data_IF_464429908679
#
_entry.id   IF_464429908679
#
_cell.length_a   1.000
_cell.length_b   1.000
_cell.length_c   1.000
_cell.angle_alpha   90.00
_cell.angle_beta   90.00
_cell.angle_gamma   90.00
#
_symmetry.space_group_name_H-M   'P 1'
#
loop_
_entity.id
_entity.type
_entity.pdbx_description
1 polymer ?
#
# COMPACT_ATOMS: atom_id res chain seq x y z
N UNK A 1 15.76 29.08 10.70
CA UNK A 1 15.90 29.49 9.21
C UNK A 1 15.74 28.11 8.62
N UNK A 2 14.56 27.97 7.71
CA UNK A 2 14.36 27.00 7.04
C UNK A 2 14.33 27.32 5.83
N UNK A 3 15.75 26.47 5.13
CA UNK A 3 15.28 26.20 3.64
C UNK A 3 14.88 24.98 2.83
N UNK A 4 14.07 25.63 1.95
CA UNK A 4 12.80 24.57 0.92
C UNK A 4 13.65 23.98 -0.15
N UNK A 5 13.64 22.90 -0.57
CA UNK A 5 14.32 22.29 -1.55
C UNK A 5 13.33 22.09 -2.68
N UNK A 6 13.75 22.61 -3.76
CA UNK A 6 13.26 22.16 -4.96
C UNK A 6 13.66 21.18 -5.49
N UNK A 7 12.58 19.97 -5.75
CA UNK A 7 12.88 18.90 -6.80
C UNK A 7 12.51 18.91 -8.40
N UNK A 8 13.65 18.60 -9.30
CA UNK A 8 13.06 18.95 -10.73
C UNK A 8 12.73 17.38 -11.09
N UNK A 9 12.05 17.52 -11.96
CA UNK A 9 11.12 16.32 -12.61
C UNK A 9 12.10 15.81 -14.10
N UNK A 10 12.74 14.54 -13.83
CA UNK A 10 13.07 13.57 -15.84
C UNK A 10 11.77 12.89 -16.17
N UNK A 11 11.52 12.90 -17.21
CA UNK A 11 10.54 12.26 -17.85
C UNK A 11 11.63 11.00 -18.89
N UNK A 12 11.17 9.95 -19.12
CA UNK A 12 11.18 9.00 -20.36
C UNK A 12 10.48 7.78 -20.68
N UNK A 13 9.92 8.19 -21.76
CA UNK A 13 9.62 6.74 -22.60
C UNK A 13 9.85 5.54 -22.43
N UNK A 14 9.11 4.32 -22.82
CA UNK A 14 9.31 2.92 -22.96
C UNK A 14 8.99 2.48 -24.23
N UNK A 15 9.61 2.29 -25.37
CA UNK A 15 9.24 1.96 -26.54
C UNK A 15 9.04 0.35 -26.32
N UNK A 16 7.69 -0.59 -26.86
CA UNK A 16 7.71 -1.62 -27.08
C UNK A 16 7.89 -2.50 -28.33
N UNK A 17 8.41 -2.97 -28.42
CA UNK A 17 8.33 -4.23 -29.49
C UNK A 17 8.05 -5.62 -28.94
N UNK A 18 6.83 -6.64 -29.68
CA UNK A 18 6.48 -7.65 -29.55
C UNK A 18 7.36 -9.06 -30.19
N UNK A 19 7.05 -9.65 -30.02
CA UNK A 19 7.42 -11.26 -30.91
C UNK A 19 6.55 -12.33 -30.18
N UNK A 20 5.67 -12.87 -31.07
CA UNK A 20 4.85 -13.85 -31.06
C UNK A 20 5.67 -15.05 -31.36
N UNK A 21 5.10 -16.32 -30.82
CA UNK A 21 4.86 -17.66 -31.32
C UNK A 21 4.22 -18.49 -30.79
N UNK A 22 3.34 -18.91 -31.43
CA UNK A 22 2.35 -19.99 -31.70
C UNK A 22 2.14 -21.64 -31.05
N UNK A 23 1.28 -22.31 -31.50
CA UNK A 23 1.08 -23.77 -31.23
C UNK A 23 1.42 -24.59 -30.20
N UNK A 24 0.62 -25.90 -29.85
CA UNK A 24 -0.76 -26.52 -29.78
C UNK A 24 -0.74 -27.35 -29.13
N UNK A 25 -2.10 -27.80 -29.12
CA UNK A 25 -2.76 -28.68 -28.93
C UNK A 25 -2.92 -29.78 -27.72
N UNK A 26 -3.65 -30.37 -27.28
CA UNK A 26 -3.68 -31.76 -26.98
C UNK A 26 -4.90 -32.00 -25.80
N UNK A 27 -5.99 -32.47 -25.88
CA UNK A 27 -7.09 -32.85 -25.56
C UNK A 27 -7.39 -34.06 -24.64
N UNK A 28 -7.94 -34.41 -23.83
CA UNK A 28 -9.00 -35.68 -24.12
C UNK A 28 -8.34 -36.26 -22.77
N UNK A 29 -9.01 -37.40 -21.54
CA UNK A 29 -10.13 -37.11 -21.17
C UNK A 29 -10.30 -38.29 -19.91
N UNK A 30 -11.39 -38.11 -18.82
CA UNK A 30 -12.02 -38.80 -18.36
C UNK A 30 -11.74 -40.22 -17.50
N UNK A 31 -11.93 -40.16 -16.18
CA UNK A 31 -12.10 -41.70 -16.13
C UNK A 31 -12.75 -41.14 -14.61
N UNK A 32 -13.75 -41.58 -14.46
CA UNK A 32 -14.60 -41.70 -12.79
C UNK A 32 -14.19 -43.14 -11.99
N UNK A 33 -14.61 -42.76 -10.62
CA UNK A 33 -14.27 -44.06 -9.90
C UNK A 33 -14.75 -43.63 -8.57
N UNK A 34 -15.86 -44.25 -8.38
CA UNK A 34 -17.17 -43.66 -7.57
C UNK A 34 -16.78 -45.10 -6.42
N UNK A 35 -16.06 -44.57 -5.11
CA UNK A 35 -16.52 -45.55 -3.75
C UNK A 35 -17.10 -44.72 -2.68
N UNK A 36 -18.23 -44.90 -1.97
CA UNK A 36 -19.11 -44.74 -1.10
C UNK A 36 -18.70 -44.93 0.25
N UNK A 37 -18.34 -43.45 0.77
CA UNK A 37 -17.90 -43.48 2.64
C UNK A 37 -18.98 -42.66 3.43
N UNK A 38 -19.10 -43.10 4.12
CA UNK A 38 -19.87 -42.94 5.35
C UNK A 38 -20.46 -41.70 5.71
N UNK A 39 -21.30 -41.00 5.74
CA UNK A 39 -21.32 -39.66 5.81
C UNK A 39 -21.15 -39.61 7.45
N UNK A 40 -19.83 -39.09 7.65
CA UNK A 40 -19.54 -38.33 9.12
C UNK A 40 -20.01 -36.73 8.77
N UNK A 41 -20.75 -35.84 9.99
CA UNK A 41 -21.00 -34.89 10.21
C UNK A 41 -19.71 -34.14 10.01
N UNK A 42 -19.40 -33.07 8.85
CA UNK A 42 -18.25 -32.82 8.73
C UNK A 42 -18.08 -31.72 9.58
N UNK A 43 -16.88 -31.59 10.02
CA UNK A 43 -16.44 -31.07 11.50
C UNK A 43 -16.60 -29.57 10.98
N UNK A 44 -16.74 -28.58 11.91
CA UNK A 44 -17.69 -27.12 12.27
C UNK A 44 -16.36 -26.64 11.49
N UNK A 45 -15.74 -26.41 10.47
CA UNK A 45 -15.17 -25.56 10.05
C UNK A 45 -14.96 -24.33 9.85
N UNK A 46 -14.92 -23.48 11.24
CA UNK A 46 -15.04 -22.08 11.45
C UNK A 46 -14.49 -21.46 10.24
N UNK A 47 -15.85 -20.51 9.86
CA UNK A 47 -15.28 -19.98 8.57
C UNK A 47 -14.23 -19.18 8.70
N UNK A 48 -13.11 -19.02 7.65
CA UNK A 48 -11.88 -18.33 7.70
C UNK A 48 -11.96 -17.31 7.89
N UNK A 49 -11.36 -16.78 8.96
CA UNK A 49 -11.14 -15.71 9.77
C UNK A 49 -11.27 -14.42 8.76
N UNK A 50 -11.82 -13.87 8.65
CA UNK A 50 -12.03 -12.66 7.55
C UNK A 50 -10.85 -11.49 7.60
N UNK A 51 -9.62 -11.69 6.57
CA UNK A 51 -8.63 -11.15 6.75
C UNK A 51 -9.22 -9.57 6.34
N UNK A 52 -9.31 -8.74 6.82
CA UNK A 52 -9.16 -7.53 6.99
C UNK A 52 -9.52 -6.96 7.75
N UNK A 53 -9.60 -5.46 7.86
CA UNK A 53 -9.88 -4.59 8.66
C UNK A 53 -11.54 -4.98 9.22
N UNK A 54 -11.47 -4.89 10.86
CA UNK A 54 -13.05 -5.06 11.28
C UNK A 54 -14.09 -3.52 10.43
N UNK A 55 -14.96 -3.92 10.04
CA UNK A 55 -16.37 -2.88 9.70
C UNK A 55 -16.08 -1.55 10.61
N UNK A 56 -16.11 -0.48 9.93
CA UNK A 56 -15.87 0.83 10.44
C UNK A 56 -14.83 1.13 11.34
N UNK A 57 -13.53 0.50 12.09
CA UNK A 57 -12.13 0.45 12.49
C UNK A 57 -11.99 1.63 11.98
N UNK A 58 -11.50 2.85 12.58
CA UNK A 58 -10.90 3.54 12.09
C UNK A 58 -9.85 3.86 12.73
N UNK A 59 -8.25 3.83 12.03
CA UNK A 59 -7.32 3.64 12.79
C UNK A 59 -7.00 5.71 13.53
N UNK A 60 -7.26 5.48 14.99
CA UNK A 60 -6.92 6.67 15.32
C UNK A 60 -5.39 7.15 15.30
N UNK A 61 -4.81 8.38 15.23
CA UNK A 61 -3.67 9.13 15.83
C UNK A 61 -3.60 8.30 16.82
N UNK A 62 -2.31 8.03 17.34
CA UNK A 62 -1.74 7.50 18.49
C UNK A 62 -0.53 8.88 18.79
N UNK A 63 -0.35 9.44 19.88
CA UNK A 63 0.46 10.10 20.48
C UNK A 63 1.27 8.75 21.55
N UNK A 64 2.90 9.33 20.76
CA UNK A 64 3.83 8.64 21.73
C UNK A 64 3.66 8.54 23.24
N UNK A 65 4.37 7.81 23.73
CA UNK A 65 4.20 7.20 25.06
C UNK A 65 4.52 8.52 25.93
N UNK A 66 4.20 9.11 27.06
CA UNK A 66 4.94 10.66 27.44
C UNK A 66 5.42 11.68 27.39
N UNK A 67 4.56 11.78 25.80
CA UNK A 67 5.30 13.14 24.56
C UNK A 67 6.42 12.61 24.38
N UNK A 68 7.17 11.60 24.50
CA UNK A 68 8.24 11.60 24.43
C UNK A 68 8.80 11.16 22.61
N UNK A 69 9.21 12.05 21.53
CA UNK A 69 9.42 11.16 19.86
C UNK A 69 9.87 10.00 20.22
N UNK A 70 9.34 9.17 18.95
CA UNK A 70 10.22 7.97 18.79
C UNK A 70 11.17 7.85 17.95
N UNK A 71 12.06 7.19 18.31
CA UNK A 71 13.22 7.45 17.65
C UNK A 71 13.41 6.44 16.39
N UNK A 72 13.66 7.20 14.68
CA UNK A 72 13.66 6.69 13.74
C UNK A 72 15.46 6.48 13.31
N UNK A 73 15.75 5.58 12.23
CA UNK A 73 16.92 5.76 11.65
C UNK A 73 16.25 5.13 9.96
N UNK A 74 17.11 6.08 9.28
CA UNK A 74 17.09 5.85 7.87
C UNK A 74 17.55 4.13 7.50
N UNK A 75 16.55 3.82 6.65
CA UNK A 75 17.23 2.84 5.79
C UNK A 75 16.59 2.04 4.40
N UNK A 76 17.95 1.78 3.72
CA UNK A 76 17.33 1.93 2.01
C UNK A 76 16.71 3.03 1.86
N UNK A 77 16.15 3.19 0.69
CA UNK A 77 15.59 4.31 -0.09
C UNK A 77 13.92 4.63 0.12
N UNK A 78 13.47 4.01 1.46
CA UNK A 78 12.10 4.09 1.54
C UNK A 78 11.56 3.48 2.92
N UNK A 79 12.26 3.18 4.12
CA UNK A 79 12.10 2.51 5.16
C UNK A 79 12.78 3.13 5.89
N UNK A 80 12.00 3.26 7.16
CA UNK A 80 12.66 3.57 8.54
C UNK A 80 12.96 2.24 9.41
N UNK A 81 13.75 2.29 10.09
CA UNK A 81 13.94 1.07 11.54
C UNK A 81 13.53 1.71 12.83
N UNK A 82 13.32 1.22 13.82
CA UNK A 82 12.81 1.95 14.86
C UNK A 82 14.34 2.05 15.84
N UNK A 83 15.05 2.31 16.19
CA UNK A 83 16.18 2.68 17.47
C UNK A 83 15.81 1.63 18.57
N UNK A 84 14.43 1.99 18.98
CA UNK A 84 14.35 0.90 20.10
C UNK A 84 12.90 0.48 19.61
N UNK A 85 12.18 -0.83 18.89
CA UNK A 85 11.67 -1.29 18.07
C UNK A 85 10.68 -1.57 19.51
N UNK A 86 9.34 -0.79 19.96
CA UNK A 86 8.06 -1.40 20.39
C UNK A 86 7.03 -1.66 19.79
N UNK A 87 6.85 -2.67 19.74
CA UNK A 87 4.87 -3.02 19.17
C UNK A 87 3.86 -2.44 19.72
N UNK A 88 3.04 -1.99 19.33
CA UNK A 88 2.02 -1.88 17.80
C UNK A 88 2.61 -0.44 17.26
N UNK A 89 3.27 0.64 17.78
CA UNK A 89 3.54 1.99 17.26
C UNK A 89 4.40 2.06 16.01
N UNK A 90 3.41 2.38 15.02
CA UNK A 90 3.99 1.82 13.58
C UNK A 90 3.90 3.52 13.10
N UNK A 91 4.62 4.26 12.23
CA UNK A 91 5.18 5.29 11.40
C UNK A 91 4.31 5.32 9.91
N UNK A 92 4.23 4.07 9.68
CA UNK A 92 3.45 3.75 8.20
C UNK A 92 1.85 3.95 8.86
N UNK A 93 1.33 3.79 9.62
CA UNK A 93 -0.10 3.56 10.31
C UNK A 93 0.00 5.16 10.52
N UNK A 94 0.51 6.01 11.26
CA UNK A 94 0.62 7.61 11.83
C UNK A 94 0.25 8.16 10.77
N UNK A 95 1.43 7.91 9.68
CA UNK A 95 1.51 9.02 8.70
C UNK A 95 0.48 8.91 7.45
N UNK A 96 -0.52 7.67 7.59
CA UNK A 96 -1.53 7.12 6.67
C UNK A 96 -3.07 7.38 7.41
N UNK A 97 -2.99 8.12 8.53
CA UNK A 97 -3.66 9.26 9.49
C UNK A 97 -3.81 10.35 8.85
N UNK A 98 -2.18 10.94 9.76
CA UNK A 98 -2.34 12.27 9.15
C UNK A 98 -2.58 13.17 7.33
N UNK A 99 -2.12 12.44 6.68
CA UNK A 99 -2.18 12.20 5.55
C UNK A 99 -3.95 12.79 4.87
N UNK A 100 -4.78 11.75 5.32
CA UNK A 100 -5.85 11.73 5.52
C UNK A 100 -6.56 12.90 6.17
N UNK A 101 -6.29 13.29 7.31
CA UNK A 101 -6.43 14.48 8.03
C UNK A 101 -6.70 15.45 7.57
N UNK A 102 -5.42 15.47 6.54
CA UNK A 102 -4.67 17.22 6.04
C UNK A 102 -4.66 16.90 4.43
N UNK A 103 -5.91 15.95 4.55
CA UNK A 103 -5.71 16.04 2.96
C UNK A 103 -6.28 17.44 2.58
N UNK A 104 -6.08 17.86 1.08
CA UNK A 104 -6.28 19.25 0.59
C UNK A 104 -7.89 19.36 0.09
N UNK A 105 -8.48 20.46 0.65
CA UNK A 105 -9.53 21.28 -0.68
C UNK A 105 -9.23 20.76 -1.98
N UNK A 106 -9.93 21.25 -2.83
CA UNK A 106 -9.96 21.38 -4.05
C UNK A 106 -8.62 22.49 -4.47
N UNK A 107 -8.05 22.16 -5.21
CA UNK A 107 -7.04 23.07 -5.70
C UNK A 107 -7.36 23.80 -6.76
N UNK A 108 -6.91 24.83 -6.99
CA UNK A 108 -7.33 25.35 -8.23
C UNK A 108 -6.39 25.84 -9.14
N UNK A 109 -6.13 25.27 -10.29
CA UNK A 109 -5.57 25.24 -11.50
C UNK A 109 -5.82 26.89 -11.68
N UNK A 110 -4.58 27.50 -11.79
CA UNK A 110 -4.46 28.70 -12.49
C UNK A 110 -3.67 28.30 -13.62
N UNK A 111 -3.95 29.76 -14.61
CA UNK A 111 -3.22 29.63 -15.69
C UNK A 111 -1.53 30.63 -15.69
N UNK A 112 -0.76 31.57 -16.29
CA UNK A 112 0.32 32.15 -16.46
C UNK A 112 -0.10 33.64 -15.81
N UNK A 113 -1.45 34.15 -16.33
CA UNK A 113 -1.88 34.79 -15.26
C UNK A 113 -2.09 34.94 -13.94
N UNK A 114 -2.41 33.78 -13.16
CA UNK A 114 -3.35 33.50 -11.89
C UNK A 114 -4.43 33.33 -12.22
N UNK A 115 -5.59 33.33 -12.81
CA UNK A 115 -6.93 32.94 -13.33
C UNK A 115 -6.99 31.63 -13.01
N UNK A 116 -7.69 31.28 -11.85
CA UNK A 116 -8.52 29.70 -11.71
C UNK A 116 -8.94 29.26 -13.03
N UNK A 117 -8.68 28.78 -13.94
CA UNK A 117 -8.75 27.78 -15.28
C UNK A 117 -9.64 26.30 -14.88
N UNK A 118 -9.25 26.22 -13.63
CA UNK A 118 -10.11 24.52 -13.73
C UNK A 118 -10.01 24.38 -11.82
N UNK A 119 -10.33 23.37 -11.26
CA UNK A 119 -10.09 22.94 -9.77
C UNK A 119 -10.23 21.31 -10.22
N UNK A 120 -9.14 20.51 -9.29
CA UNK A 120 -9.08 19.01 -9.00
C UNK A 120 -8.66 18.87 -7.63
N UNK A 121 -8.59 17.71 -7.38
CA UNK A 121 -8.22 17.01 -6.20
C UNK A 121 -7.02 16.49 -6.12
N UNK A 122 -6.41 16.25 -4.65
CA UNK A 122 -5.18 16.17 -4.61
C UNK A 122 -4.86 14.77 -4.51
N UNK A 123 -4.37 13.94 -6.57
CA UNK A 123 -3.55 12.76 -6.59
C UNK A 123 -2.09 12.08 -6.17
N UNK A 124 -1.63 13.56 -6.40
CA UNK A 124 -0.10 13.09 -5.88
C UNK A 124 0.74 13.70 -4.56
N UNK A 125 1.81 13.62 -4.22
CA UNK A 125 2.03 14.26 -2.81
C UNK A 125 2.50 15.33 -3.01
N UNK A 126 2.88 15.94 -4.47
CA UNK A 126 3.37 17.93 -5.04
C UNK A 126 2.20 18.26 -4.75
N UNK A 127 0.75 17.89 -5.14
CA UNK A 127 -0.70 18.43 -4.54
C UNK A 127 -0.93 19.13 -3.23
N UNK A 128 -0.12 18.44 -2.28
CA UNK A 128 -0.27 19.25 -0.91
C UNK A 128 0.10 20.25 -0.76
N UNK A 129 0.87 20.96 -1.71
CA UNK A 129 1.84 22.08 -1.36
C UNK A 129 0.88 23.05 -2.57
N UNK A 130 0.16 23.14 -3.70
CA UNK A 130 -0.27 23.58 -4.62
C UNK A 130 -1.58 24.50 -4.03
N UNK A 131 -2.20 24.17 -2.64
CA UNK A 131 -3.33 24.76 -2.48
C UNK A 131 -3.65 25.25 -1.37
N UNK A 132 -3.54 27.09 -0.84
CA UNK A 132 -3.22 27.52 0.56
C UNK A 132 -3.76 28.87 0.75
N UNK A 133 -5.52 28.00 0.95
CA UNK A 133 -6.49 29.27 1.71
C UNK A 133 -5.57 29.80 3.25
N UNK A 134 -4.66 28.71 3.70
CA UNK A 134 -4.05 28.92 5.19
C UNK A 134 -2.67 29.71 4.71
N UNK A 135 -1.96 29.96 5.61
CA UNK A 135 -0.92 30.44 5.66
C UNK A 135 0.40 29.10 5.62
N UNK A 136 -0.11 28.23 6.20
CA UNK A 136 0.61 26.63 5.84
C UNK A 136 0.02 26.26 5.17
N UNK A 137 0.70 25.09 4.35
CA UNK A 137 0.13 23.73 3.49
C UNK A 137 0.01 22.68 4.02
N UNK A 138 -0.87 22.30 3.19
CA UNK A 138 -1.41 21.04 4.29
C UNK A 138 0.11 20.07 3.82
N UNK A 139 0.76 20.26 2.87
CA UNK A 139 2.24 18.97 2.91
C UNK A 139 3.07 19.62 4.05
N UNK A 140 3.00 20.86 4.46
CA UNK A 140 3.85 21.38 5.82
C UNK A 140 3.72 20.66 6.55
N UNK A 141 1.95 20.90 7.10
CA UNK A 141 1.59 20.61 8.23
C UNK A 141 1.63 18.69 8.44
N UNK A 142 1.77 17.98 7.35
CA UNK A 142 1.84 16.47 7.47
C UNK A 142 3.36 16.06 7.84
N UNK A 143 4.13 17.22 7.29
CA UNK A 143 5.52 17.26 7.65
C UNK A 143 5.91 17.49 9.46
N UNK A 144 5.33 18.40 9.72
CA UNK A 144 5.80 19.42 10.88
C UNK A 144 4.76 17.64 11.91
N UNK A 145 3.68 17.21 11.58
CA UNK A 145 3.11 16.39 12.69
C UNK A 145 4.08 15.09 12.86
N UNK A 146 4.43 14.62 11.44
CA UNK A 146 5.65 13.38 11.29
C UNK A 146 6.56 14.01 12.39
N UNK A 147 7.15 15.10 12.08
CA UNK A 147 8.49 15.64 13.10
C UNK A 147 8.00 15.96 14.54
N UNK A 148 6.88 16.00 14.87
CA UNK A 148 6.25 16.24 16.31
C UNK A 148 6.30 14.76 16.71
N UNK A 149 6.32 13.53 16.25
CA UNK A 149 5.37 12.66 16.74
C UNK A 149 7.26 11.59 16.65
N UNK A 150 7.92 12.05 15.71
CA UNK A 150 9.37 11.19 15.18
C UNK A 150 10.68 12.10 15.22
N UNK A 151 11.56 11.36 15.57
CA UNK A 151 13.17 12.11 15.95
C UNK A 151 14.11 11.15 14.82
N UNK A 152 15.04 11.63 14.22
CA UNK A 152 16.07 10.94 13.87
C UNK A 152 17.34 11.44 14.64
N UNK A 153 18.35 10.57 14.29
CA UNK A 153 20.04 11.38 14.75
C UNK A 153 20.06 12.81 13.64
N UNK A 154 20.77 14.10 14.28
CA UNK A 154 21.00 14.92 13.42
C UNK A 154 21.63 14.74 11.75
N UNK A 155 22.58 14.07 11.81
CA UNK A 155 23.30 13.42 11.00
C UNK A 155 22.41 12.86 10.15
N UNK A 156 21.27 12.11 10.27
CA UNK A 156 20.44 11.41 9.63
C UNK A 156 19.45 12.07 9.17
N UNK A 157 19.15 13.50 9.21
CA UNK A 157 17.76 14.19 8.64
C UNK A 157 18.02 14.44 7.81
N UNK A 158 18.65 14.58 6.63
CA UNK A 158 18.93 14.73 4.82
C UNK A 158 18.09 13.72 4.25
N UNK A 159 18.81 12.61 4.99
CA UNK A 159 18.69 11.22 4.71
C UNK A 159 17.04 10.67 4.48
N UNK A 160 16.98 11.47 5.56
CA UNK A 160 15.62 11.17 6.13
C UNK A 160 14.42 11.87 6.00
N UNK A 161 14.76 13.17 5.14
CA UNK A 161 14.11 13.74 4.40
C UNK A 161 13.55 12.92 3.16
N UNK A 162 14.99 12.60 2.53
CA UNK A 162 14.51 12.35 1.25
C UNK A 162 13.57 10.90 1.16
N UNK A 163 14.00 10.00 2.25
CA UNK A 163 13.28 8.66 2.57
C UNK A 163 11.68 8.92 2.34
N UNK A 164 11.16 9.82 3.64
CA UNK A 164 10.25 10.39 3.91
C UNK A 164 9.34 10.85 2.71
N UNK A 165 9.69 11.07 2.02
CA UNK A 165 8.99 12.17 0.65
C UNK A 165 8.73 11.32 -0.07
N UNK A 166 10.04 10.21 -0.51
CA UNK A 166 9.73 8.85 -1.39
C UNK A 166 8.65 7.72 -0.65
N UNK A 167 8.69 7.78 0.17
CA UNK A 167 7.68 7.06 0.92
C UNK A 167 5.61 7.99 0.58
N UNK A 168 6.12 9.25 1.13
CA UNK A 168 4.96 10.17 0.65
C UNK A 168 4.51 10.11 -0.49
N UNK A 169 5.11 9.96 -1.59
CA UNK A 169 4.70 9.91 -3.11
C UNK A 169 4.23 8.77 -3.30
N UNK A 170 4.93 7.34 -2.59
CA UNK A 170 4.17 6.35 -3.23
C UNK A 170 2.70 6.04 -1.86
N UNK A 171 2.83 6.38 -0.82
CA UNK A 171 1.84 6.55 -0.29
C UNK A 171 0.07 7.33 -0.68
N UNK A 172 0.68 8.34 -1.24
CA UNK A 172 -0.40 9.28 -1.38
C UNK A 172 -1.47 8.42 -2.91
N UNK A 173 -0.48 7.80 -2.91
CA UNK A 173 -1.13 6.83 -4.91
C UNK A 173 -1.57 5.72 -3.76
N UNK A 174 -0.69 4.92 -3.17
CA UNK A 174 -1.84 3.87 -2.49
C UNK A 174 -2.70 4.27 -1.77
N UNK A 175 -3.02 5.08 -1.16
CA UNK A 175 -4.22 6.21 -1.02
C UNK A 175 -5.19 6.16 -1.53
N UNK A 176 -5.19 6.87 -2.61
CA UNK A 176 -6.04 6.89 -3.53
C UNK A 176 -6.69 5.96 -4.31
N UNK A 177 -5.52 4.70 -4.49
CA UNK A 177 -6.61 3.53 -4.90
C UNK A 177 -6.92 3.17 -3.40
N UNK A 178 -6.78 3.05 -2.37
CA UNK A 178 -7.50 2.54 -1.01
C UNK A 178 -9.05 3.22 -0.84
N UNK A 179 -8.86 3.97 -1.20
CA UNK A 179 -10.00 5.48 -1.21
C UNK A 179 -11.16 4.93 -1.87
N UNK A 180 -11.07 4.49 -3.51
CA UNK A 180 -12.08 4.14 -4.30
C UNK A 180 -12.63 2.68 -3.81
N UNK A 181 -11.55 1.36 -3.37
CA UNK A 181 -12.30 0.68 -3.04
C UNK A 181 -12.70 0.60 -1.95
N UNK A 182 -12.73 2.02 -0.99
CA UNK A 182 -13.35 1.94 -0.01
C UNK A 182 -14.87 2.75 -0.19
N UNK A 183 -14.82 3.41 -1.04
CA UNK A 183 -15.99 3.62 -2.15
C UNK A 183 -16.58 2.73 -2.55
N UNK A 184 -16.10 1.98 -3.08
CA UNK A 184 -17.13 0.86 -3.70
C UNK A 184 -17.72 -0.15 -2.16
N UNK A 185 -16.92 -0.32 -1.63
CA UNK A 185 -17.89 -0.91 -0.08
C UNK A 185 -18.94 -0.07 0.39
N UNK A 186 -18.67 1.04 0.45
CA UNK A 186 -19.52 2.06 1.13
C UNK A 186 -20.98 2.46 -0.07
N UNK A 187 -21.03 1.80 -1.10
CA UNK A 187 -21.75 1.98 -1.76
C UNK A 187 -22.63 0.58 -1.84
N UNK A 188 -22.46 0.16 -1.66
CA UNK A 188 -22.61 -1.24 -1.19
C UNK A 188 -23.04 -2.22 0.00
N UNK A 189 -22.79 -0.83 0.80
CA UNK A 189 -23.53 -1.31 2.37
C UNK A 189 -24.54 -0.71 2.10
N UNK A 190 -24.78 0.81 1.25
CA UNK A 190 -26.10 1.43 1.28
C UNK A 190 -27.25 0.60 0.77
N UNK A 191 -26.83 -0.43 0.13
CA UNK A 191 -27.68 -1.28 -0.20
C UNK A 191 -27.94 -2.69 0.53
N UNK A 192 -27.14 -2.56 1.79
CA UNK A 192 -27.23 -3.53 2.88
C UNK A 192 -26.44 -5.17 2.38
N UNK A 193 -25.52 -4.82 1.47
CA UNK A 193 -24.35 -5.98 1.37
C UNK A 193 -22.95 -5.25 1.82
N UNK A 194 -22.74 -6.40 2.24
CA UNK A 194 -21.00 -6.10 2.91
C UNK A 194 -19.90 -7.20 2.26
N UNK A 195 -18.80 -6.06 1.12
CA UNK A 195 -17.77 -6.58 0.22
C UNK A 195 -16.44 -6.43 1.03
N UNK A 196 -15.90 -7.69 0.76
CA UNK A 196 -14.64 -7.70 1.71
C UNK A 196 -13.65 -6.90 0.57
N UNK A 197 -12.55 -7.29 0.70
CA UNK A 197 -11.67 -6.09 -0.16
C UNK A 197 -10.98 -6.95 -1.67
N UNK A 198 -11.18 -8.23 -1.59
CA UNK A 198 -10.77 -9.18 -2.85
C UNK A 198 -12.30 -9.40 -3.80
N UNK A 199 -13.87 -9.07 -3.62
CA UNK A 199 -14.68 -8.36 -3.93
C UNK A 199 -14.89 -7.20 -4.50
N UNK A 200 -14.66 -6.13 -3.49
CA UNK A 200 -14.40 -4.89 -4.04
C UNK A 200 -13.48 -4.21 -4.85
N UNK A 201 -12.53 -4.91 -5.33
CA UNK A 201 -11.15 -4.68 -6.00
C UNK A 201 -11.55 -4.89 -7.33
N UNK A 202 -12.08 -5.50 -7.93
CA UNK A 202 -12.32 -5.47 -9.70
C UNK A 202 -13.80 -4.76 -9.80
N UNK A 203 -14.66 -4.37 -9.01
CA UNK A 203 -15.91 -3.91 -9.32
C UNK A 203 -15.51 -1.86 -9.73
N UNK A 204 -16.10 -2.12 -11.09
CA UNK A 204 -15.97 -0.53 -11.47
C UNK A 204 -17.74 -0.10 -11.13
N UNK A 205 -18.13 1.31 -11.00
CA UNK A 205 -19.18 2.20 -10.52
C UNK A 205 -18.71 3.24 -11.06
N UNK A 206 -20.30 3.55 -11.91
CA UNK A 206 -20.54 4.82 -12.25
C UNK A 206 -20.57 5.66 -11.18
N UNK A 207 -20.19 7.25 -11.84
CA UNK A 207 -20.26 8.68 -11.31
C UNK A 207 -21.31 8.81 -9.69
N UNK A 208 -22.73 8.06 -10.27
CA UNK A 208 -23.85 8.56 -9.23
C UNK A 208 -23.40 7.31 -7.89
N UNK A 209 -22.76 6.11 -8.32
CA UNK A 209 -22.53 5.13 -7.85
C UNK A 209 -21.67 5.64 -6.56
N UNK A 210 -20.52 6.26 -7.06
CA UNK A 210 -19.23 6.32 -6.86
C UNK A 210 -19.61 7.68 -5.64
N UNK A 211 -20.55 8.30 -6.14
CA UNK A 211 -21.42 9.32 -5.34
C UNK A 211 -21.77 9.37 -3.64
N UNK A 212 -22.64 8.23 -3.88
CA UNK A 212 -23.35 7.44 -2.79
C UNK A 212 -22.66 6.53 -1.81
N UNK A 213 -21.28 6.21 -2.24
CA UNK A 213 -19.98 5.51 -1.44
C UNK A 213 -19.27 6.62 -0.85
N UNK A 214 -19.72 7.78 -0.02
CA UNK A 214 -18.93 8.36 0.22
C UNK A 214 -17.93 8.18 1.30
N UNK A 215 -16.76 8.36 1.09
CA UNK A 215 -15.74 7.58 2.20
C UNK A 215 -15.76 9.27 3.43
N UNK A 216 -16.02 8.51 4.74
CA UNK A 216 -16.02 9.54 5.68
C UNK A 216 -14.70 10.62 5.57
N UNK A 217 -13.32 10.20 5.50
CA UNK A 217 -12.22 11.38 5.63
C UNK A 217 -12.51 12.48 4.47
N UNK A 218 -12.71 12.12 3.64
CA UNK A 218 -12.80 12.88 2.42
C UNK A 218 -13.34 13.94 2.31
N UNK A 219 -13.24 15.45 2.18
CA UNK A 219 -14.07 16.45 1.91
C UNK A 219 -15.24 16.30 1.59
N UNK A 220 -16.39 16.96 1.86
CA UNK A 220 -17.32 16.52 0.87
C UNK A 220 -17.49 17.58 -0.49
N UNK A 221 -16.62 18.73 -1.13
CA UNK A 221 -16.38 19.40 -1.91
C UNK A 221 -15.67 18.94 -3.11
N UNK A 222 -14.43 18.16 -2.48
CA UNK A 222 -13.48 16.89 -3.32
C UNK A 222 -14.32 15.62 -3.61
N UNK A 223 -15.36 15.37 -3.21
CA UNK A 223 -15.77 13.87 -3.29
C UNK A 223 -16.43 13.82 -4.77
N UNK A 224 -16.47 14.34 -5.15
CA UNK A 224 -17.07 14.73 -6.57
C UNK A 224 -16.12 14.58 -7.97
N UNK A 225 -14.81 15.71 -7.74
CA UNK A 225 -14.10 15.36 -8.21
C UNK A 225 -13.32 13.89 -8.37
N UNK A 226 -13.29 13.66 -6.86
CA UNK A 226 -12.70 12.21 -7.32
C UNK A 226 -13.39 11.11 -7.79
N UNK A 227 -14.96 11.55 -7.85
CA UNK A 227 -15.41 10.13 -8.26
C UNK A 227 -15.24 10.50 -9.89
N UNK A 228 -15.55 11.55 -10.59
CA UNK A 228 -15.03 11.95 -11.39
C UNK A 228 -13.59 11.51 -12.21
N UNK A 229 -12.97 11.54 -11.59
CA UNK A 229 -11.83 11.31 -11.77
C UNK A 229 -11.50 9.62 -12.34
N UNK A 230 -11.72 8.81 -11.04
CA UNK A 230 -12.36 7.68 -10.85
C UNK A 230 -13.08 7.00 -12.41
N UNK A 231 -13.89 7.86 -12.91
CA UNK A 231 -14.67 7.23 -13.74
C UNK A 231 -14.33 8.20 -15.48
N UNK A 232 -12.78 8.58 -15.72
CA UNK A 232 -12.58 9.35 -16.39
C UNK A 232 -11.71 8.02 -17.03
N UNK A 233 -12.01 8.41 -18.58
CA UNK A 233 -11.09 7.52 -19.82
C UNK A 233 -9.86 6.98 -19.40
N UNK A 234 -8.94 8.17 -18.72
CA UNK A 234 -7.74 8.12 -18.79
C UNK A 234 -7.40 7.19 -17.43
N UNK A 235 -7.98 7.29 -16.43
CA UNK A 235 -7.82 5.94 -15.43
C UNK A 235 -8.43 5.04 -15.16
N UNK A 236 -9.44 4.84 -16.41
CA UNK A 236 -9.74 3.21 -16.58
C UNK A 236 -8.85 3.00 -17.56
N UNK A 237 -8.48 3.38 -18.58
CA UNK A 237 -7.44 2.97 -19.48
C UNK A 237 -6.31 2.32 -18.58
N UNK A 238 -5.75 3.77 -17.54
CA UNK A 238 -4.32 3.10 -16.74
C UNK A 238 -4.65 1.60 -15.75
N UNK A 239 -6.14 1.85 -15.02
CA UNK A 239 -6.12 0.78 -14.22
C UNK A 239 -6.45 -0.58 -14.92
N UNK A 240 -6.97 -0.85 -16.17
CA UNK A 240 -7.06 -1.72 -17.22
C UNK A 240 -5.96 -2.55 -17.59
N UNK A 241 -5.07 -1.64 -17.88
CA UNK A 241 -3.62 -2.16 -18.05
C UNK A 241 -2.64 -2.82 -17.16
N UNK A 242 -2.94 -1.99 -15.89
CA UNK A 242 -2.58 -2.63 -14.52
C UNK A 242 -2.79 -3.88 -14.53
N UNK A 243 -4.80 -3.69 -14.29
CA UNK A 243 -5.07 -5.16 -13.97
C UNK A 243 -4.81 -6.38 -15.04
N UNK A 244 -4.59 -6.01 -16.34
CA UNK A 244 -3.84 -6.90 -17.57
C UNK A 244 -2.73 -7.33 -16.95
N UNK A 245 -1.78 -6.48 -16.75
CA UNK A 245 -0.35 -6.90 -16.48
C UNK A 245 -0.50 -7.56 -15.44
N UNK A 246 -1.05 -7.78 -14.21
CA UNK A 246 -1.37 -8.62 -13.08
C UNK A 246 -1.53 -10.06 -13.05
N UNK A 247 -2.53 -10.13 -13.98
CA UNK A 247 -3.76 -11.26 -14.42
C UNK A 247 -2.62 -11.93 -15.48
N UNK A 248 -1.65 -11.66 -16.46
CA UNK A 248 -1.47 -12.74 -17.35
C UNK A 248 0.22 -12.81 -16.92
N UNK A 249 0.35 -12.40 -15.31
CA UNK A 249 1.64 -13.01 -14.49
C UNK A 249 1.35 -14.45 -13.77
N UNK A 250 1.29 -15.63 -14.41
CA UNK A 250 1.39 -16.93 -13.56
C UNK A 250 1.99 -17.16 -12.14
N UNK A 251 2.88 -15.98 -12.19
CA UNK A 251 3.58 -16.69 -10.62
C UNK A 251 3.96 -14.80 -10.74
N UNK A 252 2.89 -14.09 -9.15
CA UNK A 252 2.82 -12.96 -9.29
C UNK A 252 4.10 -12.31 -7.94
N UNK A 253 4.52 -13.33 -7.62
CA UNK A 253 5.74 -13.77 -6.26
C UNK A 253 5.02 -12.58 -5.31
N UNK A 254 3.45 -12.87 -4.59
CA UNK A 254 3.76 -11.75 -3.47
C UNK A 254 3.79 -11.63 -2.85
N UNK A 255 3.87 -11.14 -2.16
CA UNK A 255 4.28 -11.01 -0.52
C UNK A 255 3.38 -10.75 0.22
N UNK A 256 3.45 -11.86 1.19
CA UNK A 256 2.60 -12.71 2.09
C UNK A 256 2.98 -12.03 3.38
N UNK A 257 4.06 -11.33 4.03
CA UNK A 257 4.04 -10.34 5.34
C UNK A 257 2.91 -9.65 5.72
N UNK A 258 2.19 -9.09 5.04
CA UNK A 258 0.89 -8.34 5.60
C UNK A 258 1.45 -7.00 5.08
N UNK A 259 0.97 -6.26 6.11
CA UNK A 259 1.09 -4.59 6.37
C UNK A 259 2.48 -4.45 6.92
N UNK A 260 3.35 -5.39 7.25
CA UNK A 260 5.36 -5.35 7.65
C UNK A 260 5.86 -5.28 6.76
N UNK A 261 6.85 -3.45 7.10
CA UNK A 261 7.67 -3.23 5.53
C UNK A 261 8.62 -4.60 5.44
N UNK A 262 9.54 -4.23 4.58
CA UNK A 262 11.15 -5.21 4.88
C UNK A 262 11.56 -4.88 5.90
N UNK A 263 12.05 -3.60 6.10
CA UNK A 263 12.67 -3.31 7.29
C UNK A 263 12.32 -3.57 8.93
N UNK A 264 10.75 -3.40 9.04
CA UNK A 264 10.12 -3.92 10.18
C UNK A 264 9.89 -5.44 10.39
N UNK A 265 9.87 -6.18 9.29
CA UNK A 265 10.53 -8.19 9.07
C UNK A 265 11.35 -8.25 9.78
N UNK A 266 12.56 -6.87 9.57
CA UNK A 266 13.96 -7.99 9.16
C UNK A 266 13.60 -7.38 11.25
N UNK A 267 13.32 -6.32 11.79
CA UNK A 267 13.97 -6.08 13.30
C UNK A 267 12.79 -6.99 14.05
N UNK A 268 11.17 -7.40 13.48
CA UNK A 268 11.32 -8.61 14.77
C UNK A 268 12.02 -9.64 14.01
N UNK A 269 12.25 -10.13 13.13
CA UNK A 269 13.41 -11.46 12.80
C UNK A 269 14.24 -11.46 13.90
N UNK A 270 15.00 -10.06 14.01
CA UNK A 270 16.38 -9.88 14.60
C UNK A 270 16.18 -10.60 16.55
N UNK A 271 14.66 -9.63 16.56
CA UNK A 271 14.42 -9.66 18.27
C UNK A 271 13.58 -11.08 19.00
N UNK A 272 12.95 -11.76 17.62
CA UNK A 272 12.49 -13.03 18.12
C UNK A 272 13.44 -14.09 18.40
N UNK A 273 14.51 -14.35 16.72
CA UNK A 273 15.40 -15.47 16.78
C UNK A 273 16.79 -15.22 16.55
N UNK A 274 17.19 -13.65 16.75
CA UNK A 274 18.71 -13.59 16.68
C UNK A 274 18.69 -12.80 15.13
N UNK A 275 19.87 -11.69 15.46
CA UNK A 275 20.25 -11.43 14.49
C UNK A 275 20.97 -12.05 13.49
N UNK A 276 21.62 -13.29 13.90
CA UNK A 276 22.01 -14.48 12.68
C UNK A 276 20.95 -14.43 12.13
N UNK A 277 19.36 -14.75 12.35
CA UNK A 277 17.83 -15.14 11.48
C UNK A 277 18.13 -14.00 10.89
N UNK A 278 18.47 -12.39 10.89
CA UNK A 278 17.71 -11.21 10.50
C UNK A 278 18.26 -11.29 9.30
N UNK A 279 19.40 -12.01 8.43
CA UNK A 279 19.34 -11.47 7.25
C UNK A 279 18.74 -11.16 6.28
N UNK A 280 19.16 -10.42 5.28
CA UNK A 280 18.68 -9.52 4.23
C UNK A 280 17.70 -11.08 3.44
N UNK A 281 18.82 -12.11 3.12
CA UNK A 281 17.97 -12.90 2.46
C UNK A 281 16.89 -14.02 3.10
N UNK A 282 16.72 -14.27 4.54
CA UNK A 282 15.85 -15.05 5.56
C UNK A 282 14.60 -14.15 5.20
N UNK A 283 14.91 -12.72 5.44
CA UNK A 283 13.90 -11.74 5.18
C UNK A 283 13.21 -11.62 4.19
N UNK A 284 13.66 -12.23 3.01
CA UNK A 284 13.34 -12.27 1.74
C UNK A 284 12.32 -13.25 1.70
N UNK A 285 12.94 -14.32 1.84
CA UNK A 285 12.05 -15.87 2.12
C UNK A 285 10.80 -15.77 3.34
N UNK A 286 11.10 -15.36 3.85
CA UNK A 286 9.96 -15.08 5.41
C UNK A 286 8.87 -14.15 4.52
N UNK A 287 8.82 -12.77 3.68
CA UNK A 287 7.97 -12.45 3.13
C UNK A 287 7.74 -12.95 2.12
N UNK A 288 8.06 -13.58 1.22
CA UNK A 288 7.56 -14.59 0.31
C UNK A 288 6.96 -16.11 0.79
N UNK A 289 7.14 -17.11 1.88
CA UNK A 289 6.78 -17.80 2.87
C UNK A 289 5.65 -17.58 3.61
N UNK A 290 5.79 -16.20 4.38
CA UNK A 290 4.85 -15.59 5.16
C UNK A 290 5.33 -15.77 6.26
N UNK A 291 5.42 -14.42 6.98
CA UNK A 291 6.00 -14.37 8.73
C UNK A 291 5.40 -15.97 9.76
N UNK A 292 4.47 -16.43 9.65
CA UNK A 292 3.24 -17.47 10.31
C UNK A 292 3.49 -18.67 10.17
N UNK A 293 4.52 -18.86 8.84
CA UNK A 293 5.32 -19.99 8.10
C UNK A 293 6.97 -20.21 8.55
N UNK A 294 7.36 -18.81 9.73
CA UNK A 294 8.77 -19.10 10.32
C UNK A 294 8.58 -19.98 11.81
N UNK A 295 9.46 -21.22 11.52
CA UNK A 295 9.58 -22.44 12.25
C UNK A 295 10.38 -21.02 13.55
N UNK A 296 9.96 -22.34 15.04
CA UNK A 296 10.88 -21.96 16.38
C UNK A 296 11.88 -21.51 16.41
N UNK A 297 12.87 -21.67 15.17
CA UNK A 297 14.58 -21.77 14.98
C UNK A 297 14.63 -20.44 14.32
N UNK A 298 13.80 -20.08 13.46
CA UNK A 298 13.54 -18.29 12.97
C UNK A 298 13.77 -19.15 11.31
N UNK A 299 13.17 -20.74 11.06
CA UNK A 299 13.41 -21.00 9.72
C UNK A 299 12.14 -20.67 8.98
N UNK A 300 12.31 -20.24 7.61
CA UNK A 300 11.38 -19.74 6.62
C UNK A 300 10.57 -21.47 6.40
N UNK A 301 8.98 -21.28 6.06
CA UNK A 301 9.11 -22.14 5.43
C UNK A 301 8.55 -22.17 4.05
N UNK A 302 7.75 -23.01 3.18
CA UNK A 302 7.63 -22.97 1.65
C UNK A 302 7.58 -22.22 0.86
N UNK A 303 8.25 -21.60 0.45
CA UNK A 303 7.93 -20.36 -1.10
C UNK A 303 7.12 -20.99 -1.89
N UNK A 304 5.98 -20.34 -1.75
CA UNK A 304 4.96 -21.06 -3.39
C UNK A 304 5.36 -20.61 -4.20
N UNK A 305 5.85 -19.26 -4.78
CA UNK A 305 6.18 -19.04 -6.05
C UNK A 305 7.64 -19.23 -6.53
N UNK A 306 7.44 -19.83 -8.14
CA UNK A 306 8.70 -20.35 -8.44
C UNK A 306 9.78 -19.40 -9.19
N UNK A 307 9.41 -18.04 -9.33
CA UNK A 307 10.06 -17.08 -9.90
C UNK A 307 10.52 -16.84 -8.18
N UNK A 308 10.31 -16.34 -6.86
CA UNK A 308 10.80 -16.49 -5.77
C UNK A 308 11.59 -17.23 -5.39
N UNK A 309 11.29 -18.20 -5.60
CA UNK A 309 12.36 -20.01 -5.66
C UNK A 309 13.51 -19.48 -6.40
N UNK A 310 13.77 -19.37 -7.68
CA UNK A 310 14.54 -19.29 -8.85
C UNK A 310 15.39 -18.17 -8.27
N UNK A 311 14.77 -16.66 -7.58
CA UNK A 311 15.65 -16.02 -7.41
C UNK A 311 16.31 -15.66 -6.07
N UNK A 312 15.66 -16.74 -5.16
CA UNK A 312 16.95 -17.96 -4.00
C UNK A 312 18.10 -18.42 -4.28
N UNK A 313 17.54 -18.97 -5.15
CA UNK A 313 18.47 -20.36 -5.95
C UNK A 313 19.69 -19.43 -6.34
N UNK A 314 19.09 -18.67 -7.36
CA UNK A 314 20.76 -17.46 -7.88
C UNK A 314 21.15 -16.80 -7.41
N UNK A 315 21.00 -16.56 -5.78
CA UNK A 315 21.66 -15.71 -5.00
C UNK A 315 22.53 -16.58 -3.97
N UNK A 316 21.83 -17.91 -4.24
CA UNK A 316 23.03 -18.95 -3.39
C UNK A 316 23.78 -19.59 -4.04
N UNK A 317 23.61 -19.75 -5.59
CA UNK A 317 24.21 -20.27 -6.41
C UNK A 317 25.43 -19.57 -6.79
N UNK A 318 25.47 -18.30 -6.17
CA UNK A 318 26.77 -17.24 -6.32
C UNK A 318 27.61 -17.01 -5.33
N UNK A 319 27.41 -17.43 -4.08
CA UNK A 319 28.29 -17.75 -3.02
C UNK A 319 29.39 -18.57 -3.20
#
# INVERSE_FOLDING_TARGET
MARSIHHARNNRATGRHASQRSASHGSATTGEGSQRTTIGTPPHVEPPKKRGRKTGSQTKLRLPQQGAKVALKPKGDMQFSYVNYKPPYKYTTQLGVILKREYPDLIEDKDEHGHVVGKHAALEWDDYFLNTKSVETSGERVLSEFWHLFKVAEEDQEEAGRILETYLKKRVKDMMYQARVEAVKEYYRTLGEELDDKLACPIELEDDRYLKGKIKWCPPEVWPELCRYWCSKEFLAKRKRGQKARLESDDIAQNHGGSRPFTETQQHIEITYGPEKATPLNVYVVMKSGINNVDTTGRYGAIRSRKAKKCMETYTSRR
#
